data_IF_558204394181
#
_entry.id   IF_558204394181
#
_cell.length_a   1.000
_cell.length_b   1.000
_cell.length_c   1.000
_cell.angle_alpha   90.00
_cell.angle_beta   90.00
_cell.angle_gamma   90.00
#
_symmetry.space_group_name_H-M   'P 1'
#
loop_
_entity.id
_entity.type
_entity.pdbx_description
1 polymer ?
#
# COMPACT_ATOMS: atom_id res chain seq x y z
N UNK A 1 10.16 -3.67 17.06
CA UNK A 1 10.54 -3.08 15.88
C UNK A 1 11.92 -3.81 15.14
N UNK A 2 11.71 -3.53 13.74
CA UNK A 2 12.88 -4.74 13.29
C UNK A 2 13.48 -3.78 12.44
N UNK A 3 14.67 -4.44 12.62
CA UNK A 3 15.82 -3.68 11.39
C UNK A 3 15.30 -3.15 9.80
N UNK A 4 13.95 -3.79 9.51
CA UNK A 4 13.83 -3.74 8.50
C UNK A 4 12.83 -2.53 7.96
N UNK A 5 12.35 -1.94 9.14
CA UNK A 5 11.67 -0.86 8.66
C UNK A 5 12.60 0.60 8.76
N UNK A 6 13.27 0.08 9.40
CA UNK A 6 14.56 1.12 9.58
C UNK A 6 15.34 1.95 7.75
N UNK A 7 15.57 0.65 7.12
CA UNK A 7 16.05 0.47 5.82
C UNK A 7 15.56 1.38 4.78
N UNK A 8 14.09 0.90 5.05
CA UNK A 8 13.22 1.81 3.77
C UNK A 8 13.38 3.24 4.01
N UNK A 9 12.94 4.04 5.84
CA UNK A 9 13.10 5.31 5.87
C UNK A 9 14.35 5.72 6.05
N UNK A 10 14.97 4.94 5.74
CA UNK A 10 16.59 5.82 5.89
C UNK A 10 17.17 5.57 4.21
N UNK A 11 16.32 4.77 3.67
CA UNK A 11 16.69 4.91 1.75
C UNK A 11 16.02 5.82 1.08
N UNK A 12 14.63 5.95 1.94
CA UNK A 12 14.30 7.55 1.61
C UNK A 12 14.94 8.50 1.50
N UNK A 13 15.26 9.03 2.69
CA UNK A 13 16.16 10.43 3.43
C UNK A 13 17.37 10.29 2.98
N UNK A 14 18.16 9.35 2.16
CA UNK A 14 19.14 9.26 1.49
C UNK A 14 19.22 10.16 0.14
N UNK A 15 17.63 9.37 -0.89
CA UNK A 15 17.56 10.13 -2.05
C UNK A 15 17.12 11.35 -1.78
N UNK A 16 16.83 12.53 -0.48
CA UNK A 16 16.55 13.61 -0.48
C UNK A 16 17.57 14.29 -0.84
N UNK A 17 19.25 13.73 -1.11
CA UNK A 17 20.10 14.79 -1.41
C UNK A 17 20.88 14.76 -2.76
N UNK A 18 20.04 14.25 -3.74
CA UNK A 18 20.24 15.20 -5.34
C UNK A 18 18.99 15.77 -5.78
N UNK A 19 19.68 16.89 -6.24
CA UNK A 19 18.98 17.90 -6.86
C UNK A 19 17.34 17.84 -8.13
N UNK A 20 16.30 18.27 -7.73
CA UNK A 20 15.19 18.79 -8.43
C UNK A 20 14.54 17.41 -9.84
N UNK A 21 14.49 16.13 -8.94
CA UNK A 21 13.13 15.76 -9.88
C UNK A 21 12.08 15.98 -8.89
N UNK A 22 10.88 16.81 -9.52
CA UNK A 22 9.71 17.17 -8.81
C UNK A 22 9.80 16.57 -7.84
N UNK A 23 9.66 17.50 -6.29
CA UNK A 23 9.41 16.69 -5.16
C UNK A 23 8.27 16.40 -4.76
N UNK A 24 7.14 16.72 -5.79
CA UNK A 24 5.83 16.60 -5.30
C UNK A 24 5.87 15.31 -5.41
N UNK A 25 5.68 14.74 -6.83
CA UNK A 25 6.12 13.02 -7.20
C UNK A 25 6.64 11.88 -5.78
N UNK A 26 7.67 12.28 -5.43
CA UNK A 26 8.39 11.50 -4.73
C UNK A 26 7.73 11.56 -3.41
N UNK A 27 7.25 12.55 -3.08
CA UNK A 27 6.34 12.74 -2.26
C UNK A 27 4.80 12.21 -2.05
N UNK A 28 4.25 11.91 -3.38
CA UNK A 28 2.86 11.22 -3.44
C UNK A 28 3.31 9.28 -3.37
N UNK A 29 4.70 8.93 -3.81
CA UNK A 29 5.12 7.68 -3.38
C UNK A 29 5.38 7.36 -1.98
N UNK A 30 6.10 8.32 -1.61
CA UNK A 30 6.07 8.01 0.30
C UNK A 30 5.00 7.86 0.73
N UNK A 31 4.05 8.93 0.52
CA UNK A 31 2.67 9.26 1.00
C UNK A 31 1.97 7.54 0.82
N UNK A 32 1.85 7.08 -0.16
CA UNK A 32 0.80 5.71 -0.63
C UNK A 32 2.09 4.64 0.11
N UNK A 33 3.52 4.90 -0.09
CA UNK A 33 4.05 3.59 1.28
C UNK A 33 3.59 3.30 2.39
N UNK A 34 3.45 4.79 2.98
CA UNK A 34 3.16 5.06 4.26
C UNK A 34 1.57 5.07 4.59
N UNK A 35 0.74 5.39 3.76
CA UNK A 35 -0.75 4.78 3.96
C UNK A 35 -0.98 3.41 3.64
N UNK A 36 -0.96 2.28 2.71
CA UNK A 36 -0.96 1.47 2.54
C UNK A 36 0.01 0.58 3.28
N UNK A 37 1.13 0.81 4.16
CA UNK A 37 1.14 0.05 5.06
C UNK A 37 0.66 0.50 6.53
N UNK A 38 0.27 1.15 6.55
CA UNK A 38 -0.53 1.61 7.46
C UNK A 38 -1.68 1.08 7.73
N UNK A 39 -2.26 0.51 6.63
CA UNK A 39 -3.76 -0.31 6.11
C UNK A 39 -3.32 -1.94 6.52
N UNK A 40 -2.08 -2.02 6.63
CA UNK A 40 -1.64 -3.65 6.18
C UNK A 40 -1.58 -3.84 8.11
N UNK A 41 -1.07 -2.88 8.53
CA UNK A 41 -0.96 -2.69 10.02
C UNK A 41 -2.17 -2.77 11.25
N UNK A 42 -3.23 -1.56 10.29
CA UNK A 42 -4.27 -1.38 11.22
C UNK A 42 -5.37 -3.14 10.80
N UNK A 43 -4.70 -3.68 9.81
CA UNK A 43 -5.73 -5.20 9.31
C UNK A 43 -5.41 -6.25 10.30
N UNK A 44 -4.14 -6.00 10.45
CA UNK A 44 -3.37 -7.01 11.35
C UNK A 44 -4.23 -6.73 12.92
N UNK A 45 -3.87 -5.34 13.17
CA UNK A 45 -4.81 -5.02 14.86
C UNK A 45 -6.16 -5.07 14.41
N UNK A 46 -7.30 -5.29 13.42
CA UNK A 46 -8.23 -5.23 13.68
C UNK A 46 -8.83 -6.84 13.24
N UNK A 47 -8.00 -7.64 12.98
CA UNK A 47 -9.27 -9.00 12.60
C UNK A 47 -9.54 -9.36 13.88
N UNK A 48 -10.84 -9.70 13.46
CA UNK A 48 -11.31 -10.04 15.19
C UNK A 48 -11.00 -11.61 15.41
N UNK A 49 -10.49 -11.61 16.47
CA UNK A 49 -9.90 -13.13 16.89
C UNK A 49 -11.56 -13.52 16.91
N UNK A 50 -11.76 -15.21 17.13
CA UNK A 50 -12.52 -16.11 17.17
C UNK A 50 -12.26 -16.48 19.07
N UNK A 51 -13.55 -16.44 19.62
CA UNK A 51 -14.69 -15.56 19.98
C UNK A 51 -14.32 -14.01 19.97
N UNK A 52 -15.45 -13.41 18.95
CA UNK A 52 -15.42 -12.25 19.03
C UNK A 52 -15.52 -10.70 20.40
N UNK A 53 -14.41 -10.36 20.38
CA UNK A 53 -13.81 -9.10 21.90
C UNK A 53 -14.78 -8.06 21.86
N UNK A 54 -15.75 -7.65 22.99
CA UNK A 54 -16.05 -6.61 23.34
C UNK A 54 -15.24 -5.24 21.99
N UNK A 55 -14.38 -5.12 21.80
CA UNK A 55 -13.73 -4.28 21.42
C UNK A 55 -13.58 -4.32 20.11
N UNK A 56 -14.20 -5.44 19.34
CA UNK A 56 -14.18 -5.32 18.12
C UNK A 56 -14.84 -4.91 17.54
N UNK A 57 -15.71 -3.56 17.50
CA UNK A 57 -16.06 -2.30 16.66
C UNK A 57 -15.61 -1.51 16.47
N UNK A 58 -14.75 -1.23 17.70
CA UNK A 58 -13.44 -0.50 17.78
C UNK A 58 -12.55 -0.15 16.67
N UNK A 59 -11.92 -1.68 17.07
CA UNK A 59 -10.95 -2.47 16.22
C UNK A 59 -11.37 -2.42 14.53
N UNK A 60 -12.73 -2.69 14.31
CA UNK A 60 -13.10 -2.72 12.85
C UNK A 60 -13.03 -1.11 12.47
N UNK A 61 -13.47 -0.09 13.13
CA UNK A 61 -13.65 1.37 13.00
C UNK A 61 -12.06 1.95 12.71
N UNK A 62 -10.73 1.20 13.15
CA UNK A 62 -9.29 1.93 12.89
C UNK A 62 -9.12 1.24 11.68
N UNK A 63 -9.45 0.40 11.28
CA UNK A 63 -9.34 -0.54 9.96
C UNK A 63 -10.16 0.32 8.93
N UNK A 64 -11.29 1.11 8.68
CA UNK A 64 -12.03 1.50 8.18
C UNK A 64 -11.02 3.16 7.93
N UNK A 65 -11.17 3.92 9.23
CA UNK A 65 -9.79 5.08 8.95
C UNK A 65 -8.70 5.11 8.22
N UNK A 66 -8.02 3.53 8.21
CA UNK A 66 -6.87 3.11 7.88
C UNK A 66 -7.08 3.11 6.12
N UNK A 67 -8.41 2.46 6.05
CA UNK A 67 -8.60 2.12 4.48
C UNK A 67 -8.97 3.42 3.16
N UNK A 68 -9.82 4.58 4.44
CA UNK A 68 -9.91 5.67 3.87
C UNK A 68 -8.47 6.37 3.70
N UNK A 69 -7.53 6.66 4.25
CA UNK A 69 -6.25 7.19 4.40
C UNK A 69 -5.39 6.71 2.69
N UNK A 70 -5.51 5.64 3.43
CA UNK A 70 -4.79 4.57 1.86
C UNK A 70 -5.50 4.88 0.48
N UNK A 71 -7.24 4.78 0.45
CA UNK A 71 -7.89 4.95 -1.11
C UNK A 71 -7.06 6.98 -1.04
N UNK A 72 -7.29 7.69 -0.20
CA UNK A 72 -7.04 8.67 -0.56
C UNK A 72 -5.50 9.00 -1.12
N UNK A 73 -4.42 8.62 -0.74
CA UNK A 73 -3.51 8.61 -1.47
C UNK A 73 -2.72 7.48 -2.78
N UNK A 74 -4.29 6.87 -2.99
CA UNK A 74 -4.02 5.82 -3.90
C UNK A 74 -4.56 6.86 -5.08
N UNK A 75 -5.81 7.63 -4.85
CA UNK A 75 -6.17 8.84 -5.55
C UNK A 75 -5.36 9.44 -6.20
N UNK A 76 -4.55 10.44 -5.05
CA UNK A 76 -3.29 10.97 -5.13
C UNK A 76 -2.01 10.26 -6.58
N UNK A 77 -2.10 9.05 -6.44
CA UNK A 77 -0.92 8.65 -7.33
C UNK A 77 -2.06 8.30 -8.76
N UNK A 78 -2.50 7.96 -8.66
CA UNK A 78 -3.82 7.75 -9.91
C UNK A 78 -3.87 8.89 -10.66
N UNK A 79 -4.21 10.22 -10.17
CA UNK A 79 -3.87 11.53 -10.63
C UNK A 79 -2.89 11.89 -11.36
N UNK A 80 -1.23 11.30 -11.00
CA UNK A 80 -0.16 11.52 -11.90
C UNK A 80 0.05 11.15 -13.14
N UNK A 81 0.08 11.83 -13.92
CA UNK A 81 0.82 11.46 -15.23
C UNK A 81 2.02 11.23 -15.32
N UNK A 82 2.14 10.02 -15.49
CA UNK A 82 3.26 9.07 -15.84
C UNK A 82 4.26 9.28 -17.00
N UNK A 83 3.98 10.52 -18.29
CA UNK A 83 4.52 10.57 -18.98
C UNK A 83 5.00 12.17 -18.86
N UNK A 84 4.83 12.91 -17.76
CA UNK A 84 5.16 13.74 -17.20
C UNK A 84 6.92 13.91 -16.57
N UNK A 85 7.25 12.71 -15.95
CA UNK A 85 7.66 12.74 -15.42
C UNK A 85 8.61 10.67 -15.68
N UNK A 86 8.35 10.01 -16.43
CA UNK A 86 8.91 8.73 -16.79
C UNK A 86 9.76 8.53 -17.89
N UNK A 87 10.47 8.49 -18.64
CA UNK A 87 10.56 8.12 -20.04
C UNK A 87 9.80 6.74 -20.47
N UNK A 88 9.02 6.88 -21.89
CA UNK A 88 8.23 5.76 -22.70
C UNK A 88 8.78 4.57 -21.98
N UNK A 89 10.31 4.18 -22.50
CA UNK A 89 10.36 2.29 -21.43
C UNK A 89 10.37 2.20 -20.26
N UNK A 90 9.71 3.28 -19.80
CA UNK A 90 9.63 2.86 -18.61
C UNK A 90 8.18 3.05 -17.84
N UNK A 91 7.02 3.30 -18.65
CA UNK A 91 5.85 3.74 -18.31
C UNK A 91 5.07 2.38 -18.27
N UNK A 92 5.65 1.06 -18.59
CA UNK A 92 5.02 -0.18 -18.22
C UNK A 92 5.40 -0.53 -16.50
N UNK A 93 6.60 -0.22 -16.10
CA UNK A 93 6.74 -0.13 -15.18
C UNK A 93 5.62 0.25 -13.97
N UNK A 94 5.36 1.43 -14.49
CA UNK A 94 4.27 2.62 -13.60
C UNK A 94 3.67 1.98 -13.49
N UNK A 95 2.80 1.14 -14.86
CA UNK A 95 1.90 0.96 -15.05
C UNK A 95 1.69 -0.72 -14.22
N UNK A 96 2.84 -1.05 -14.01
CA UNK A 96 2.30 -2.70 -13.12
C UNK A 96 2.05 -1.88 -11.87
N UNK A 97 3.19 -1.14 -11.52
CA UNK A 97 3.16 -0.20 -10.18
C UNK A 97 1.52 -0.11 -9.68
N UNK A 98 1.09 0.74 -10.02
CA UNK A 98 -0.16 1.21 -9.98
C UNK A 98 -1.45 0.01 -10.30
N UNK A 99 -1.28 -0.65 -11.35
CA UNK A 99 -2.07 -1.90 -11.05
C UNK A 99 -2.25 -2.49 -10.24
N UNK A 100 -1.37 -3.07 -10.03
CA UNK A 100 -0.47 -3.90 -8.43
C UNK A 100 -1.21 -3.19 -7.15
N UNK A 101 -0.97 -1.76 -7.36
CA UNK A 101 -1.91 -0.86 -6.06
C UNK A 101 -3.26 -1.14 -6.23
N UNK A 102 -4.12 -1.01 -7.27
CA UNK A 102 -5.43 -1.04 -7.38
C UNK A 102 -5.75 -2.52 -7.02
N UNK A 103 -4.75 -3.52 -7.20
CA UNK A 103 -5.46 -4.75 -6.81
C UNK A 103 -5.60 -4.86 -5.84
N UNK A 104 -4.72 -4.59 -4.90
CA UNK A 104 -4.16 -4.34 -2.91
C UNK A 104 -4.98 -3.86 -2.35
N UNK A 105 -5.55 -3.03 -2.72
CA UNK A 105 -6.66 -1.52 -2.56
C UNK A 105 -8.14 -2.42 -2.28
N UNK A 106 -8.38 -3.50 -3.48
CA UNK A 106 -9.62 -4.02 -4.28
C UNK A 106 -9.51 -5.29 -2.86
N UNK A 107 -8.86 -5.91 -2.86
CA UNK A 107 -8.63 -6.91 -1.60
C UNK A 107 -8.38 -6.42 -0.09
N UNK A 108 -8.16 -5.20 -0.12
CA UNK A 108 -9.19 -4.80 1.20
C UNK A 108 -10.24 -4.00 1.48
N UNK A 109 -10.65 -3.71 -0.08
CA UNK A 109 -12.48 -2.91 -0.21
C UNK A 109 -13.16 -4.45 0.39
N UNK A 110 -12.89 -5.29 -0.80
CA UNK A 110 -13.45 -7.07 -0.24
C UNK A 110 -13.61 -7.33 1.59
N UNK A 111 -12.40 -7.19 2.12
CA UNK A 111 -12.34 -7.38 3.35
C UNK A 111 -13.43 -6.35 4.21
N UNK A 112 -13.19 -5.23 3.67
CA UNK A 112 -13.99 -4.11 4.71
C UNK A 112 -15.45 -4.62 4.29
N UNK A 113 -15.48 -4.72 3.21
CA UNK A 113 -17.10 -5.68 2.73
C UNK A 113 -17.44 -6.46 3.35
N UNK A 114 -16.61 -7.54 3.83
CA UNK A 114 -17.12 -9.02 4.61
C UNK A 114 -17.17 -8.44 6.26
N UNK A 115 -16.47 -7.39 6.99
CA UNK A 115 -16.61 -7.14 8.36
C UNK A 115 -17.76 -6.34 8.12
N UNK A 116 -18.25 -5.50 7.14
CA UNK A 116 -19.06 -5.04 7.60
C UNK A 116 -20.27 -5.87 7.13
N UNK A 117 -20.62 -6.69 6.85
CA UNK A 117 -22.06 -7.99 6.55
C UNK A 117 -22.30 -8.43 7.80
N UNK A 118 -23.92 -8.75 7.94
CA UNK A 118 -24.59 -8.85 9.16
C UNK A 118 -24.30 -10.17 10.23
N UNK A 119 -23.01 -10.84 9.76
CA UNK A 119 -22.40 -12.05 10.01
C UNK A 119 -20.92 -12.17 9.31
N UNK A 120 -20.54 -12.63 10.37
CA UNK A 120 -18.64 -12.59 10.60
C UNK A 120 -18.55 -13.14 9.33
N UNK A 121 -17.89 -13.72 8.51
CA UNK A 121 -16.88 -14.50 7.93
C UNK A 121 -16.59 -15.68 8.54
N UNK A 122 -16.72 -17.14 7.81
CA UNK A 122 -16.41 -18.16 8.29
C UNK A 122 -14.68 -18.51 8.77
N UNK A 123 -13.90 -19.55 9.09
CA UNK A 123 -12.72 -19.33 8.86
C UNK A 123 -12.20 -19.19 7.28
N UNK A 124 -13.01 -20.07 6.67
CA UNK A 124 -12.48 -20.43 5.23
C UNK A 124 -12.42 -19.28 4.42
N UNK A 125 -13.37 -18.63 4.63
CA UNK A 125 -13.20 -17.47 4.18
C UNK A 125 -12.37 -16.02 4.63
N UNK A 126 -12.08 -16.06 6.04
CA UNK A 126 -11.17 -15.42 6.32
C UNK A 126 -9.44 -16.13 5.48
N UNK A 127 -9.48 -17.31 6.20
CA UNK A 127 -8.49 -17.67 4.89
C UNK A 127 -7.95 -17.78 3.59
N UNK A 128 -8.93 -17.79 2.92
CA UNK A 128 -9.03 -17.35 1.28
C UNK A 128 -8.46 -15.80 1.03
N UNK A 129 -9.20 -14.79 1.76
CA UNK A 129 -8.93 -13.77 2.00
C UNK A 129 -7.71 -13.18 2.12
N UNK A 130 -6.87 -13.95 3.17
CA UNK A 130 -5.30 -13.57 4.25
C UNK A 130 -5.07 -14.37 2.74
N UNK A 131 -4.94 -15.53 2.34
CA UNK A 131 -4.15 -16.16 1.21
C UNK A 131 -3.84 -14.88 -0.10
N UNK A 132 -5.24 -14.11 -0.78
CA UNK A 132 -5.29 -12.76 -1.73
C UNK A 132 -4.29 -12.02 -1.17
N UNK A 133 -4.57 -11.49 0.12
CA UNK A 133 -4.04 -10.44 0.51
C UNK A 133 -2.24 -10.42 0.56
N UNK A 134 -1.87 -11.77 0.91
CA UNK A 134 -0.55 -11.94 1.39
C UNK A 134 -0.08 -12.14 -0.37
N UNK A 135 -0.51 -12.80 -1.22
CA UNK A 135 -0.30 -12.36 -2.91
C UNK A 135 -0.23 -11.04 -3.53
N UNK A 136 -1.56 -10.43 -3.19
CA UNK A 136 -1.18 -8.92 -3.51
C UNK A 136 -0.06 -8.33 -3.27
N UNK A 137 -0.25 -8.39 -1.36
CA UNK A 137 0.86 -7.51 -1.07
C UNK A 137 2.80 -7.52 -1.79
N UNK A 138 2.71 -9.19 -1.57
CA UNK A 138 3.89 -9.43 -2.57
C UNK A 138 4.18 -8.98 -3.78
N UNK A 139 2.85 -9.12 -5.09
CA UNK A 139 2.81 -8.52 -6.14
C UNK A 139 3.13 -7.23 -6.14
N UNK A 140 2.89 -6.35 -5.13
CA UNK A 140 2.86 -4.87 -4.66
C UNK A 140 3.97 -4.31 -4.57
N UNK A 141 4.86 -4.79 -3.39
CA UNK A 141 6.21 -4.94 -3.00
C UNK A 141 7.07 -5.12 -4.07
N UNK A 142 6.44 -5.76 -4.74
CA UNK A 142 7.64 -6.08 -5.89
C UNK A 142 7.82 -5.34 -7.26
N UNK A 143 6.76 -5.18 -7.61
CA UNK A 143 6.02 -3.91 -8.55
C UNK A 143 6.46 -2.33 -7.75
N UNK A 144 6.31 -2.06 -6.67
CA UNK A 144 6.76 -0.99 -5.90
C UNK A 144 8.95 -0.96 -5.91
N UNK A 145 9.69 -2.07 -5.37
CA UNK A 145 10.72 -1.99 -5.82
C UNK A 145 11.50 -2.16 -6.60
N UNK A 146 10.84 -2.50 -7.60
CA UNK A 146 11.35 -2.14 -9.47
C UNK A 146 11.05 -0.95 -9.98
N UNK A 147 10.15 0.34 -9.53
CA UNK A 147 9.83 1.26 -9.48
C UNK A 147 11.29 2.06 -8.46
N UNK A 148 11.13 2.22 -7.59
CA UNK A 148 12.30 2.52 -6.89
C UNK A 148 13.68 2.73 -7.40
N UNK A 149 13.86 1.13 -7.87
CA UNK A 149 15.26 1.17 -8.17
C UNK A 149 15.45 1.53 -9.61
N UNK A 150 14.55 1.86 -10.67
CA UNK A 150 14.22 2.97 -12.15
C UNK A 150 14.74 4.44 -11.11
N UNK A 151 13.89 4.71 -10.17
CA UNK A 151 13.87 5.78 -10.10
C UNK A 151 15.63 6.70 -9.63
N UNK A 152 15.74 5.52 -8.45
CA UNK A 152 17.46 5.48 -8.10
C UNK A 152 18.41 5.78 -8.80
N UNK A 153 17.91 4.96 -10.24
CA UNK A 153 19.08 4.76 -11.11
C UNK A 153 18.97 6.37 -12.00
N UNK A 154 18.12 6.85 -12.26
CA UNK A 154 17.95 8.41 -13.05
C UNK A 154 18.01 9.47 -12.30
N UNK A 155 18.28 9.07 -10.85
CA UNK A 155 18.70 10.45 -9.87
C UNK A 155 20.18 10.64 -9.34
N UNK A 156 20.43 9.74 -9.95
CA UNK A 156 22.26 9.46 -9.82
C UNK A 156 22.96 9.47 -11.55
N UNK A 157 22.15 9.76 -11.98
CA UNK A 157 22.89 10.55 -13.40
C UNK A 157 22.78 12.19 -13.53
#
# INVERSE_FOLDING_TARGET
MGPRTIALTVVLLTVIGAEAVGSGHLQVLADLDREVSGLLDAYLEAVPECPVRSDTPIRVWVLDLAWLRAGAAIDSLLGMDAEEFLPDSQLNVWRDFTSSTESIFRIYSDIQSLYHTTSLPDSLTCIEMEDRLITADSTWRHAQMTLLDILSEEGNQ
#
